data_IF_098826813465
#
_entry.id   IF_098826813465
#
_cell.length_a   1.000
_cell.length_b   1.000
_cell.length_c   1.000
_cell.angle_alpha   90.00
_cell.angle_beta   90.00
_cell.angle_gamma   90.00
#
_symmetry.space_group_name_H-M   'P 1'
#
loop_
_entity.id
_entity.type
_entity.pdbx_description
1 polymer ?
#
# COMPACT_ATOMS: atom_id res chain seq x y z
N UNK A 1 -1.15 4.69 -39.21
CA UNK A 1 -2.16 3.81 -38.24
C UNK A 1 -3.48 4.43 -38.04
N UNK A 2 -5.06 3.73 -38.41
CA UNK A 2 -6.44 4.07 -38.34
C UNK A 2 -6.39 4.85 -36.89
N UNK A 3 -6.85 6.06 -36.57
CA UNK A 3 -7.01 6.47 -35.26
C UNK A 3 -8.22 5.87 -34.47
N UNK A 4 -7.87 5.22 -33.31
CA UNK A 4 -8.46 4.37 -32.32
C UNK A 4 -9.62 5.24 -31.48
N UNK A 5 -10.87 5.22 -32.19
CA UNK A 5 -11.80 6.01 -31.41
C UNK A 5 -12.97 5.45 -30.07
N UNK A 6 -12.90 6.57 -29.14
CA UNK A 6 -13.47 6.05 -28.09
C UNK A 6 -14.58 4.42 -28.47
N UNK A 7 -15.70 5.13 -29.43
CA UNK A 7 -16.82 4.12 -29.41
C UNK A 7 -16.43 2.77 -30.10
N UNK A 8 -15.14 2.82 -30.32
CA UNK A 8 -14.42 1.29 -31.14
C UNK A 8 -13.67 0.80 -30.33
N UNK A 9 -13.40 1.28 -28.68
CA UNK A 9 -13.19 0.25 -27.34
C UNK A 9 -13.56 0.32 -26.27
N UNK A 10 -14.84 1.23 -26.70
CA UNK A 10 -15.33 1.11 -25.07
C UNK A 10 -16.48 0.11 -25.01
N UNK A 11 -17.33 -0.29 -25.84
CA UNK A 11 -17.96 -1.69 -26.02
C UNK A 11 -17.39 -2.68 -25.67
N UNK A 12 -16.20 -2.79 -25.84
CA UNK A 12 -15.29 -3.84 -25.73
C UNK A 12 -14.56 -3.96 -24.24
N UNK A 13 -14.81 -2.83 -23.47
CA UNK A 13 -13.84 -2.69 -22.28
C UNK A 13 -15.22 -3.14 -21.34
N UNK A 14 -16.38 -2.49 -21.76
CA UNK A 14 -17.65 -2.46 -20.54
C UNK A 14 -18.22 -3.81 -20.07
N UNK A 15 -17.78 -5.04 -20.11
CA UNK A 15 -18.11 -6.23 -19.74
C UNK A 15 -17.16 -6.43 -18.30
N UNK A 16 -16.17 -5.98 -18.74
CA UNK A 16 -14.95 -5.65 -17.79
C UNK A 16 -15.16 -4.31 -16.65
N UNK A 17 -15.56 -3.39 -16.87
CA UNK A 17 -15.92 -2.71 -15.83
C UNK A 17 -16.93 -2.91 -14.80
N UNK A 18 -17.51 -4.15 -14.45
CA UNK A 18 -18.00 -4.02 -13.30
C UNK A 18 -17.34 -5.21 -12.20
N UNK A 19 -17.53 -5.05 -11.20
CA UNK A 19 -17.21 -5.60 -10.09
C UNK A 19 -18.00 -6.83 -10.09
N UNK A 20 -17.44 -8.23 -9.59
CA UNK A 20 -17.97 -9.43 -9.40
C UNK A 20 -17.51 -9.74 -8.19
N UNK A 21 -18.88 -9.65 -6.87
CA UNK A 21 -19.07 -9.85 -5.55
C UNK A 21 -18.24 -11.54 -4.91
N UNK A 22 -18.61 -12.28 -5.79
CA UNK A 22 -17.99 -13.84 -5.97
C UNK A 22 -16.46 -13.11 -5.88
N UNK A 23 -16.15 -12.97 -7.06
CA UNK A 23 -14.63 -13.64 -7.10
C UNK A 23 -13.92 -12.25 -6.50
N UNK A 24 -14.71 -11.17 -5.87
CA UNK A 24 -14.52 -10.47 -4.80
C UNK A 24 -13.80 -10.88 -3.65
N UNK A 25 -14.98 -12.35 -3.23
CA UNK A 25 -14.81 -12.40 -1.42
C UNK A 25 -13.93 -13.85 -1.99
N UNK A 26 -13.78 -14.47 -3.28
CA UNK A 26 -13.04 -15.19 -3.71
C UNK A 26 -11.33 -15.13 -3.33
N UNK A 27 -11.58 -14.12 -3.63
CA UNK A 27 -9.96 -13.07 -3.85
C UNK A 27 -9.35 -12.72 -2.56
N UNK A 28 -10.26 -12.75 -1.28
CA UNK A 28 -9.90 -12.24 -0.40
C UNK A 28 -9.72 -13.22 0.27
N UNK A 29 -10.57 -14.51 0.61
CA UNK A 29 -10.40 -15.64 1.09
C UNK A 29 -9.20 -16.36 0.62
N UNK A 30 -8.61 -16.09 -0.73
CA UNK A 30 -7.71 -17.04 -0.68
C UNK A 30 -6.25 -16.18 -0.89
N UNK A 31 -6.17 -14.72 -0.41
CA UNK A 31 -5.18 -14.34 0.34
C UNK A 31 -5.53 -14.30 1.78
N UNK A 32 -6.15 -13.89 2.58
CA UNK A 32 -5.86 -14.08 3.57
C UNK A 32 -6.16 -15.47 4.64
N UNK A 33 -6.71 -16.65 4.30
CA UNK A 33 -6.12 -17.69 4.62
C UNK A 33 -5.15 -17.93 4.55
N UNK A 34 -4.22 -18.27 3.48
CA UNK A 34 -3.20 -18.66 3.42
C UNK A 34 -1.99 -18.00 4.19
N UNK A 35 -2.18 -16.31 4.05
CA UNK A 35 -1.80 -15.55 4.77
C UNK A 35 -1.39 -16.10 6.39
N UNK A 36 -2.26 -16.55 6.74
CA UNK A 36 -2.91 -16.73 8.22
C UNK A 36 -2.16 -17.75 8.85
N UNK A 37 -2.80 -18.95 8.10
CA UNK A 37 -1.91 -20.17 8.07
C UNK A 37 -0.50 -20.01 8.01
N UNK A 38 -0.08 -19.29 6.65
CA UNK A 38 1.58 -19.18 7.05
C UNK A 38 1.79 -18.47 7.99
N UNK A 39 1.35 -17.64 8.72
CA UNK A 39 2.18 -17.43 9.79
C UNK A 39 1.94 -18.07 11.36
N UNK A 40 0.52 -18.84 11.16
CA UNK A 40 0.44 -19.48 11.91
C UNK A 40 2.12 -20.94 11.96
N UNK A 41 1.85 -21.28 10.91
CA UNK A 41 3.15 -22.54 10.70
C UNK A 41 5.01 -21.73 11.04
N UNK A 42 4.72 -20.41 10.44
CA UNK A 42 5.93 -19.72 11.02
C UNK A 42 6.24 -19.81 12.14
N UNK A 43 5.10 -19.10 13.15
CA UNK A 43 5.27 -19.32 14.44
C UNK A 43 5.95 -20.48 15.17
N UNK A 44 5.08 -21.84 14.66
CA UNK A 44 4.88 -23.22 14.91
C UNK A 44 6.70 -23.80 14.45
N UNK A 45 6.94 -23.23 13.07
CA UNK A 45 8.60 -23.76 12.70
C UNK A 45 9.82 -22.51 14.07
N UNK A 46 9.20 -21.74 15.03
CA UNK A 46 10.32 -20.88 15.72
C UNK A 46 11.27 -22.22 16.47
N UNK A 47 10.34 -22.84 16.67
CA UNK A 47 10.87 -23.82 17.50
C UNK A 47 12.21 -25.53 17.21
N UNK A 48 11.46 -24.73 15.87
CA UNK A 48 12.29 -26.19 14.50
C UNK A 48 13.64 -25.81 13.87
N UNK A 49 13.37 -24.66 13.51
CA UNK A 49 14.89 -24.13 12.65
C UNK A 49 14.37 -22.36 12.79
N UNK A 50 14.92 -21.39 12.46
CA UNK A 50 14.61 -20.42 12.11
C UNK A 50 14.90 -19.61 10.87
N UNK A 51 15.38 -21.04 9.63
CA UNK A 51 15.43 -20.83 8.66
C UNK A 51 14.03 -21.49 8.02
N UNK A 52 13.77 -22.42 8.17
CA UNK A 52 12.30 -22.76 7.97
C UNK A 52 11.16 -21.47 8.70
N UNK A 53 11.41 -20.51 9.36
CA UNK A 53 10.46 -20.05 9.47
C UNK A 53 10.74 -18.85 8.68
N UNK A 54 11.88 -18.57 8.74
CA UNK A 54 12.03 -17.44 7.64
C UNK A 54 11.42 -17.85 5.91
N UNK A 55 11.84 -18.97 5.78
CA UNK A 55 11.46 -19.35 4.28
C UNK A 55 9.81 -19.07 4.19
N UNK A 56 9.02 -19.93 5.26
CA UNK A 56 7.51 -19.81 5.71
C UNK A 56 7.43 -18.32 5.70
N UNK A 57 7.90 -17.12 6.34
CA UNK A 57 7.71 -15.42 6.27
C UNK A 57 7.84 -14.91 5.30
N UNK A 58 8.74 -15.63 4.21
CA UNK A 58 9.35 -15.15 2.24
C UNK A 58 7.79 -15.21 1.66
N UNK A 59 7.14 -16.93 2.01
CA UNK A 59 6.00 -16.98 1.40
C UNK A 59 4.92 -16.27 2.08
N UNK A 60 4.51 -15.99 3.05
CA UNK A 60 3.57 -15.08 3.78
C UNK A 60 3.88 -13.48 3.32
N UNK A 61 4.63 -12.86 2.98
CA UNK A 61 4.84 -11.67 2.25
C UNK A 61 4.74 -11.80 0.92
N UNK A 62 4.35 -12.59 0.38
CA UNK A 62 3.99 -12.49 -0.78
C UNK A 62 2.66 -12.43 -0.83
N UNK A 63 1.52 -12.87 -0.45
CA UNK A 63 0.57 -12.88 0.59
C UNK A 63 -0.08 -11.49 0.77
N UNK A 64 0.97 -10.94 1.87
CA UNK A 64 1.20 -9.76 2.36
C UNK A 64 0.51 -8.06 1.11
N UNK A 65 1.55 -8.73 0.49
CA UNK A 65 2.21 -7.74 -0.76
C UNK A 65 0.26 -8.12 -1.73
N UNK A 66 0.26 -9.03 -1.92
CA UNK A 66 -1.40 -9.63 -2.51
C UNK A 66 -2.19 -8.58 -1.97
N UNK A 67 -2.27 -8.89 -0.39
CA UNK A 67 -3.64 -8.19 0.05
C UNK A 67 -3.05 -6.78 0.00
N UNK A 68 -2.74 -5.97 -0.39
CA UNK A 68 -1.87 -4.53 -0.40
C UNK A 68 -2.33 -4.27 -1.85
N UNK A 69 -2.47 -5.09 -3.00
CA UNK A 69 -3.03 -5.17 -4.31
C UNK A 69 -4.50 -5.24 -4.02
N UNK A 70 -5.21 -5.99 -3.05
CA UNK A 70 -6.74 -5.99 -2.46
C UNK A 70 -7.03 -4.58 -2.02
N UNK A 71 -6.21 -3.77 -1.25
CA UNK A 71 -6.61 -2.67 -0.14
C UNK A 71 -6.41 -1.91 -1.44
N UNK A 72 -5.39 -1.55 -2.91
CA UNK A 72 -6.08 -0.71 -3.64
C UNK A 72 -6.80 -0.86 -4.73
N UNK A 73 -7.08 -1.16 -5.19
CA UNK A 73 -8.17 -2.14 -6.03
C UNK A 73 -9.78 -1.47 -5.19
N UNK A 74 -9.72 -1.29 -3.91
CA UNK A 74 -10.71 -1.22 -2.96
C UNK A 74 -10.58 0.69 -2.68
N UNK A 75 -8.91 1.10 -3.05
CA UNK A 75 -9.26 2.48 -2.71
C UNK A 75 -9.90 2.94 -3.97
N UNK A 76 -9.23 2.33 -5.12
CA UNK A 76 -10.05 2.77 -6.57
C UNK A 76 -11.50 2.56 -6.74
N UNK A 77 -12.17 1.78 -5.48
CA UNK A 77 -13.66 1.66 -5.56
C UNK A 77 -14.11 0.78 -6.14
N UNK A 78 -12.67 -0.26 -7.50
CA UNK A 78 -13.42 -1.22 -8.18
C UNK A 78 -13.66 -2.69 -7.75
N UNK A 79 -13.19 -2.91 -6.37
CA UNK A 79 -13.53 -4.19 -5.91
C UNK A 79 -14.42 -4.41 -5.69
N UNK A 80 -15.60 -4.07 -5.01
CA UNK A 80 -16.88 -3.75 -4.90
C UNK A 80 -17.86 -3.12 -5.03
N UNK A 81 -19.21 -3.53 -5.59
CA UNK A 81 -20.39 -2.83 -6.10
C UNK A 81 -20.15 -1.55 -4.99
N UNK A 82 -20.76 -2.00 -3.82
CA UNK A 82 -21.02 -0.63 -3.02
C UNK A 82 -19.86 -0.03 -2.23
N UNK A 83 -19.29 1.40 -2.01
CA UNK A 83 -18.07 1.88 -1.56
C UNK A 83 -18.05 1.52 0.09
N UNK A 84 -18.81 1.49 0.57
CA UNK A 84 -18.29 0.92 2.45
C UNK A 84 -17.37 -0.15 2.75
N UNK A 85 -18.09 -1.17 1.39
CA UNK A 85 -17.17 -2.30 1.24
C UNK A 85 -16.13 -2.35 0.96
N UNK A 86 -15.83 -1.62 0.27
CA UNK A 86 -14.45 -1.33 -0.27
C UNK A 86 -13.40 -0.22 0.91
N UNK A 87 -14.13 0.71 1.38
CA UNK A 87 -13.74 1.20 2.13
C UNK A 87 -13.58 0.63 3.41
N UNK A 88 -14.47 -0.75 4.22
CA UNK A 88 -13.88 -1.71 4.88
C UNK A 88 -13.11 -2.43 4.78
N UNK A 89 -13.20 -3.19 3.87
CA UNK A 89 -11.81 -4.03 2.94
C UNK A 89 -10.19 -3.38 2.95
N UNK A 90 -10.11 -2.34 2.77
CA UNK A 90 -8.72 -1.32 2.65
C UNK A 90 -8.42 -1.08 3.83
N UNK A 91 -9.89 -0.49 4.52
CA UNK A 91 -9.37 -0.14 5.87
C UNK A 91 -8.86 -1.21 6.87
N UNK A 92 -9.52 -2.41 6.75
CA UNK A 92 -8.85 -3.80 7.82
C UNK A 92 -7.44 -4.14 7.21
N UNK A 93 -7.24 -4.17 5.67
CA UNK A 93 -6.04 -4.37 4.98
C UNK A 93 -5.12 -3.92 5.18
N UNK A 94 -5.28 -2.09 5.66
CA UNK A 94 -4.40 -1.15 5.83
C UNK A 94 -4.03 -1.56 7.27
N UNK A 95 -4.47 -2.15 8.04
CA UNK A 95 -4.46 -2.77 9.42
C UNK A 95 -3.07 -3.59 9.51
N UNK A 96 -3.84 -4.96 8.30
CA UNK A 96 -2.63 -5.81 8.79
C UNK A 96 -1.19 -5.65 7.75
N UNK A 97 -1.61 -4.67 6.60
CA UNK A 97 -0.14 -4.16 5.74
C UNK A 97 0.34 -3.05 6.40
N UNK A 98 0.07 -2.67 7.71
CA UNK A 98 0.54 -1.12 8.43
C UNK A 98 0.40 -0.32 7.39
N UNK A 99 -0.60 0.06 6.94
CA UNK A 99 -0.93 1.40 5.52
C UNK A 99 -2.17 2.18 6.26
N UNK A 100 -1.91 3.20 6.62
CA UNK A 100 -3.57 3.82 6.93
C UNK A 100 -4.32 4.49 5.85
N UNK A 101 -5.07 3.48 5.48
CA UNK A 101 -6.11 3.58 4.58
C UNK A 101 -6.59 4.43 4.10
N UNK A 102 -7.20 5.37 4.71
CA UNK A 102 -7.75 6.28 4.62
C UNK A 102 -6.96 7.95 4.35
N UNK A 103 -5.37 8.29 4.42
CA UNK A 103 -4.87 9.07 4.29
C UNK A 103 -4.05 8.65 2.98
N UNK A 104 -4.02 7.11 2.75
CA UNK A 104 -2.96 6.27 1.87
C UNK A 104 -3.99 6.21 0.60
N UNK A 105 -5.54 6.19 0.94
CA UNK A 105 -6.40 6.09 -0.41
C UNK A 105 -6.39 7.36 -0.77
N UNK A 106 -6.54 8.80 -0.04
CA UNK A 106 -6.47 9.80 -0.78
C UNK A 106 -5.16 10.66 -1.49
N UNK A 107 -4.09 10.13 -0.86
CA UNK A 107 -2.74 10.87 -1.86
C UNK A 107 -2.43 9.85 -3.10
N UNK A 108 -2.80 8.62 -2.69
CA UNK A 108 -2.48 7.42 -3.67
C UNK A 108 -3.87 7.98 -5.12
N UNK A 109 -5.24 8.56 -4.79
CA UNK A 109 -6.05 9.28 -5.64
C UNK A 109 -5.96 10.30 -6.32
N UNK A 110 -4.12 11.59 -5.79
CA UNK A 110 -4.14 12.58 -6.35
C UNK A 110 -2.98 11.95 -6.86
N UNK A 111 -1.91 10.85 -6.61
CA UNK A 111 -0.95 10.05 -7.27
C UNK A 111 -1.53 10.24 -8.69
N UNK A 112 -2.80 9.37 -9.09
CA UNK A 112 -2.96 8.83 -10.09
C UNK A 112 -3.42 9.83 -10.95
N UNK A 113 -4.18 11.07 -10.38
CA UNK A 113 -4.94 12.21 -11.47
C UNK A 113 -3.77 13.34 -12.02
N UNK A 114 -2.29 13.28 -11.02
CA UNK A 114 -1.39 13.86 -11.51
C UNK A 114 -0.11 13.14 -12.12
N UNK A 115 -0.07 11.66 -12.26
CA UNK A 115 1.04 11.10 -12.57
C UNK A 115 1.69 11.23 -14.09
N UNK A 116 3.04 11.49 -14.00
CA UNK A 116 3.45 11.67 -15.57
C UNK A 116 3.20 13.48 -15.91
N UNK A 117 2.44 14.30 -14.98
CA UNK A 117 2.71 15.76 -15.12
C UNK A 117 3.72 16.25 -14.01
N UNK A 118 4.15 17.05 -14.70
CA UNK A 118 5.72 17.88 -13.96
C UNK A 118 5.61 19.37 -13.45
N UNK A 119 4.45 19.99 -13.81
CA UNK A 119 3.75 20.70 -12.92
C UNK A 119 2.47 20.47 -11.72
N UNK A 120 2.60 19.17 -11.85
CA UNK A 120 1.86 18.75 -10.50
C UNK A 120 2.13 17.74 -9.03
N UNK A 121 3.59 17.72 -9.28
CA UNK A 121 4.39 16.75 -8.89
C UNK A 121 3.84 16.90 -7.16
N UNK A 122 4.54 16.09 -6.61
CA UNK A 122 4.91 16.14 -5.36
C UNK A 122 3.62 15.10 -4.10
N UNK A 123 2.54 14.58 -4.59
CA UNK A 123 1.69 14.06 -4.04
C UNK A 123 1.86 12.43 -4.26
N UNK A 124 2.42 11.68 -3.40
CA UNK A 124 2.73 10.25 -3.76
C UNK A 124 3.48 10.12 -5.15
N UNK A 125 3.91 10.71 -5.85
CA UNK A 125 4.99 10.91 -6.84
C UNK A 125 6.57 10.53 -6.27
N UNK A 126 7.82 9.82 -7.37
CA UNK A 126 8.92 9.53 -6.71
C UNK A 126 9.36 10.81 -7.39
N UNK A 127 10.12 11.68 -6.50
CA UNK A 127 10.43 13.38 -7.17
C UNK A 127 11.58 12.87 -8.18
N UNK A 128 11.32 13.58 -9.83
CA UNK A 128 12.12 13.34 -10.30
C UNK A 128 12.11 14.51 -10.75
N UNK A 129 13.43 15.06 -11.44
CA UNK A 129 13.68 15.83 -11.99
C UNK A 129 14.23 15.74 -13.77
N UNK A 130 13.81 17.22 -14.44
CA UNK A 130 14.06 16.76 -15.80
C UNK A 130 15.67 16.76 -16.40
N UNK A 131 16.16 17.17 -17.03
CA UNK A 131 17.57 16.77 -17.62
C UNK A 131 18.04 18.81 -17.11
N UNK A 132 17.45 19.21 -17.83
CA UNK A 132 17.19 20.91 -17.58
C UNK A 132 17.45 21.07 -16.01
N UNK A 133 16.29 20.80 -15.07
CA UNK A 133 16.41 21.16 -13.84
C UNK A 133 17.40 20.58 -12.82
N UNK A 134 17.94 19.43 -13.69
CA UNK A 134 19.23 19.09 -13.07
C UNK A 134 20.50 19.80 -13.48
N UNK A 135 20.63 20.10 -14.87
CA UNK A 135 21.90 21.20 -15.23
C UNK A 135 21.36 22.58 -14.63
N UNK A 136 20.51 22.71 -14.08
CA UNK A 136 20.74 24.18 -13.50
C UNK A 136 21.07 24.03 -11.49
N UNK A 137 20.70 23.27 -11.63
CA UNK A 137 20.35 22.57 -9.95
C UNK A 137 22.15 22.83 -9.17
N UNK A 138 22.30 23.57 -8.08
CA UNK A 138 23.27 23.39 -7.57
C UNK A 138 23.47 21.88 -7.09
N UNK A 139 24.98 22.50 -6.65
CA UNK A 139 26.40 20.56 -6.56
C UNK A 139 25.45 20.19 -5.29
N UNK A 140 24.95 20.52 -4.00
CA UNK A 140 24.10 20.14 -3.17
C UNK A 140 22.58 19.59 -3.28
N UNK A 141 22.05 20.31 -3.94
CA UNK A 141 21.07 19.86 -4.91
C UNK A 141 21.09 18.59 -5.60
N UNK A 142 21.84 18.38 -6.60
CA UNK A 142 22.67 17.00 -7.42
C UNK A 142 22.59 16.06 -6.56
N UNK A 143 23.70 16.67 -5.12
CA UNK A 143 23.33 15.37 -4.27
C UNK A 143 22.48 15.23 -3.81
N UNK A 144 21.83 15.86 -2.94
CA UNK A 144 20.63 15.01 -2.83
C UNK A 144 19.68 14.42 -3.82
N UNK A 145 19.87 14.79 -4.88
CA UNK A 145 19.15 14.41 -5.71
C UNK A 145 19.10 12.86 -5.92
N UNK A 146 20.50 12.93 -5.73
CA UNK A 146 21.27 11.37 -6.24
C UNK A 146 21.26 10.54 -4.74
N UNK A 147 21.75 10.61 -3.37
CA UNK A 147 21.21 10.34 -2.47
C UNK A 147 19.65 9.62 -2.33
N UNK A 148 19.04 10.77 -2.80
CA UNK A 148 17.25 10.67 -2.79
C UNK A 148 16.62 9.57 -4.27
N UNK A 149 17.64 9.32 -4.86
CA UNK A 149 17.40 8.29 -6.43
C UNK A 149 18.79 6.88 -6.29
N UNK A 150 19.08 6.89 -4.85
CA UNK A 150 20.24 5.53 -5.02
C UNK A 150 19.29 4.54 -4.48
N UNK A 151 19.49 3.08 -5.14
CA UNK A 151 18.71 1.74 -4.81
C UNK A 151 18.65 1.84 -3.32
N UNK A 152 19.52 1.91 -2.47
CA UNK A 152 19.75 1.29 -1.21
C UNK A 152 18.66 2.47 -0.30
N UNK A 153 19.01 3.69 -0.56
CA UNK A 153 18.09 4.75 -0.31
C UNK A 153 16.21 4.79 -0.67
N UNK A 154 16.32 4.37 -2.08
CA UNK A 154 14.81 4.25 -2.18
C UNK A 154 14.36 2.76 -1.78
N UNK A 155 14.77 1.58 -1.60
CA UNK A 155 13.91 0.36 -1.57
C UNK A 155 14.70 -0.16 -0.38
N UNK A 156 15.46 0.46 0.69
CA UNK A 156 15.26 -0.09 1.92
C UNK A 156 15.38 1.25 3.01
N UNK A 157 16.13 2.21 2.81
CA UNK A 157 15.67 3.46 3.92
C UNK A 157 14.41 4.13 3.79
N UNK A 158 13.86 4.06 2.58
CA UNK A 158 12.55 4.97 2.45
C UNK A 158 11.28 4.31 2.73
N UNK A 159 11.52 2.89 2.51
CA UNK A 159 10.50 1.89 2.77
C UNK A 159 10.15 1.52 4.25
N UNK A 160 11.36 1.50 5.14
CA UNK A 160 11.42 1.67 6.55
C UNK A 160 11.08 3.32 7.01
N UNK A 161 11.33 4.31 6.79
CA UNK A 161 10.60 5.77 7.48
C UNK A 161 9.62 5.57 6.85
N UNK A 162 8.87 5.20 6.05
CA UNK A 162 7.53 5.25 5.27
C UNK A 162 6.55 4.63 6.46
N UNK A 163 6.56 3.31 6.43
CA UNK A 163 6.14 2.22 7.25
C UNK A 163 6.47 2.33 8.53
N UNK A 164 7.62 2.84 9.53
CA UNK A 164 7.89 2.73 10.57
C UNK A 164 7.22 4.25 11.48
N UNK A 165 7.54 5.16 10.49
CA UNK A 165 7.36 6.92 10.77
C UNK A 165 6.11 6.79 9.70
N UNK A 166 6.61 7.19 8.24
CA UNK A 166 5.58 8.46 8.15
C UNK A 166 4.10 8.14 8.40
N UNK A 167 3.65 6.52 8.47
CA UNK A 167 2.67 5.88 8.11
C UNK A 167 1.97 5.98 9.69
N UNK A 168 2.95 6.78 10.46
CA UNK A 168 2.10 6.27 12.11
C UNK A 168 2.16 7.52 12.41
N UNK A 169 2.66 8.75 11.97
CA UNK A 169 2.21 10.31 12.47
C UNK A 169 1.12 10.88 10.97
N UNK A 170 -0.03 11.67 11.33
CA UNK A 170 -0.53 12.32 10.42
C UNK A 170 0.69 13.19 10.02
N UNK A 171 1.20 13.31 9.03
CA UNK A 171 2.05 13.70 8.07
C UNK A 171 1.73 13.78 6.73
N UNK A 172 1.74 14.97 5.69
CA UNK A 172 1.73 14.66 4.16
C UNK A 172 0.46 15.16 3.83
N UNK A 173 -0.14 14.73 2.51
CA UNK A 173 -1.08 15.27 2.20
C UNK A 173 -2.44 14.94 3.32
N UNK A 174 -3.46 15.88 2.98
CA UNK A 174 -4.56 15.45 3.90
C UNK A 174 -4.64 15.47 5.37
N UNK A 175 -3.21 16.11 5.62
CA UNK A 175 -3.01 16.25 7.28
C UNK A 175 -3.26 16.92 8.25
N UNK A 176 -4.12 17.90 7.51
CA UNK A 176 -4.97 19.51 7.71
C UNK A 176 -6.34 18.95 8.52
N UNK A 177 -6.74 17.70 7.98
CA UNK A 177 -8.04 17.02 8.27
C UNK A 177 -8.00 16.37 8.95
N UNK A 178 -9.25 16.54 10.39
CA UNK A 178 -9.54 15.73 11.14
C UNK A 178 -9.49 14.11 10.74
N UNK A 179 -10.03 13.98 9.84
CA UNK A 179 -10.60 12.46 9.34
C UNK A 179 -9.20 11.35 9.02
N UNK A 180 -8.54 12.33 8.45
CA UNK A 180 -6.95 11.67 7.87
C UNK A 180 -6.22 11.23 9.67
N UNK A 181 -6.22 12.91 10.36
CA UNK A 181 -5.87 12.34 11.55
C UNK A 181 -6.26 10.77 12.46
N UNK A 182 -7.33 10.95 12.13
CA UNK A 182 -8.36 10.19 13.51
C UNK A 182 -7.91 8.78 12.66
N UNK A 183 -8.05 8.40 11.58
CA UNK A 183 -7.62 7.64 10.68
C UNK A 183 -5.94 6.82 10.57
N UNK A 184 -5.50 7.75 11.00
CA UNK A 184 -3.98 7.44 11.26
C UNK A 184 -4.16 6.68 12.81
N UNK A 185 -4.56 7.76 13.92
CA UNK A 185 -4.78 7.14 15.41
C UNK A 185 -6.15 5.63 15.48
N UNK A 186 -6.16 5.59 14.61
CA UNK A 186 -7.39 4.34 14.98
C UNK A 186 -6.84 3.35 14.22
N UNK A 187 -5.60 3.03 13.20
CA UNK A 187 -5.11 2.63 12.65
C UNK A 187 -3.72 1.96 13.55
N UNK A 188 -3.14 3.16 14.10
CA UNK A 188 -2.37 3.22 15.28
C UNK A 188 -2.48 2.11 16.33
N UNK A 189 -3.84 2.51 16.89
CA UNK A 189 -4.67 1.83 18.27
C UNK A 189 -4.95 -0.01 17.57
N UNK A 190 -5.35 0.13 16.25
CA UNK A 190 -5.51 -1.36 16.24
C UNK A 190 -4.46 -2.02 15.70
N UNK A 191 -3.19 -1.63 15.53
CA UNK A 191 -1.91 -1.78 15.81
C UNK A 191 -1.46 -2.48 16.70
N UNK A 192 -1.90 -1.22 17.67
CA UNK A 192 -1.55 -1.88 19.15
C UNK A 192 -2.01 -3.19 19.64
N UNK A 193 -3.67 -2.77 19.65
CA UNK A 193 -4.37 -3.93 19.70
C UNK A 193 -4.24 -5.33 19.51
N UNK A 194 -3.81 -5.18 17.82
CA UNK A 194 -3.12 -6.21 17.11
C UNK A 194 -2.09 -7.02 17.81
N UNK A 195 -1.11 -6.45 18.21
CA UNK A 195 0.70 -7.07 18.67
C UNK A 195 0.36 -7.40 19.89
N UNK A 196 -0.60 -6.65 20.84
CA UNK A 196 -0.88 -7.00 22.19
C UNK A 196 -1.67 -8.34 21.89
N UNK A 197 -2.60 -8.56 21.43
CA UNK A 197 -3.34 -9.93 20.66
C UNK A 197 -2.36 -11.19 20.83
N UNK A 198 -1.32 -10.61 19.58
CA UNK A 198 -0.45 -11.58 18.67
C UNK A 198 0.36 -12.46 20.58
N UNK A 199 0.78 -10.95 20.98
CA UNK A 199 1.75 -11.33 22.13
C UNK A 199 1.07 -11.78 23.20
N UNK A 200 -0.46 -11.78 23.64
CA UNK A 200 -0.83 -12.36 24.41
C UNK A 200 -1.32 -14.04 24.14
N UNK A 201 -2.00 -14.07 22.50
CA UNK A 201 -2.09 -15.71 22.14
C UNK A 201 -0.84 -16.35 21.78
N UNK A 202 -0.20 -15.97 21.15
CA UNK A 202 1.33 -16.50 21.17
C UNK A 202 2.67 -16.49 22.02
N UNK A 203 2.87 -15.76 23.06
CA UNK A 203 3.82 -15.46 24.28
C UNK A 203 4.88 -14.85 23.13
N UNK A 204 6.15 -14.58 24.12
CA UNK A 204 7.39 -14.54 23.47
C UNK A 204 8.08 -15.76 23.37
N UNK A 205 8.33 -16.23 22.69
CA UNK A 205 9.41 -17.30 22.44
C UNK A 205 10.94 -16.78 22.26
#
# INVERSE_FOLDING_TARGET
MKKVEPKDWIPLIKPYTKPSVARSLRQVANTLLPLLLLFYLAHRALSVSPFLTLALDSLAALFLVRLFILQHDAGHGSFFPKKWMNDLLGFLAGVFTLVPYHPWQLAHARHHATSGNLDKRGVGDIYTMTLEEYLRAAPGERLRYRLYRNPFVMFFLGPLYVFLLSYRLPLGYGSERPSVRNAVALTNLLLVLLWVGIYLGFGLK
#
